data_IF_901076618967
#
_entry.id   IF_901076618967
#
_cell.length_a   1.000
_cell.length_b   1.000
_cell.length_c   1.000
_cell.angle_alpha   90.00
_cell.angle_beta   90.00
_cell.angle_gamma   90.00
#
_symmetry.space_group_name_H-M   'P 1'
#
loop_
_entity.id
_entity.type
_entity.pdbx_description
1 polymer ?
#
# COMPACT_ATOMS: atom_id res chain seq x y z
N UNK A 1 3.82 2.82 -13.60
CA UNK A 1 3.13 3.69 -13.07
C UNK A 1 3.76 4.74 -12.65
N UNK A 2 3.47 6.25 -12.82
CA UNK A 2 4.43 7.07 -12.14
C UNK A 2 4.30 7.22 -10.56
N UNK A 3 5.11 7.77 -9.94
CA UNK A 3 5.21 8.20 -8.50
C UNK A 3 4.09 9.44 -8.00
N UNK A 4 3.10 10.18 -8.71
CA UNK A 4 2.01 10.70 -8.72
C UNK A 4 1.01 9.45 -8.78
N UNK A 5 0.96 8.68 -8.61
CA UNK A 5 -0.23 7.51 -9.25
C UNK A 5 -0.01 6.61 -7.91
N UNK A 6 1.27 6.26 -7.94
CA UNK A 6 1.67 6.18 -6.19
C UNK A 6 1.15 6.77 -5.27
N UNK A 7 1.54 7.85 -4.75
CA UNK A 7 1.33 8.92 -3.78
C UNK A 7 -0.54 9.19 -4.11
N UNK A 8 -0.86 9.16 -4.61
CA UNK A 8 -2.03 9.09 -5.13
C UNK A 8 -3.49 8.29 -4.24
N UNK A 9 -2.71 6.82 -4.74
CA UNK A 9 -3.23 5.31 -4.56
C UNK A 9 -3.34 5.18 -2.37
N UNK A 10 -2.09 5.64 -2.14
CA UNK A 10 -1.32 5.70 -0.83
C UNK A 10 -2.25 6.95 0.13
N UNK A 11 -2.80 7.90 -0.76
CA UNK A 11 -3.73 8.65 0.09
C UNK A 11 -4.67 8.37 0.11
N UNK A 12 -5.35 7.35 -0.58
CA UNK A 12 -6.81 6.56 -0.69
C UNK A 12 -7.16 5.84 0.32
N UNK A 13 -5.69 5.23 1.27
CA UNK A 13 -5.71 4.55 2.02
C UNK A 13 -5.20 5.58 3.45
N UNK A 14 -5.92 6.59 3.51
CA UNK A 14 -5.55 7.76 4.44
C UNK A 14 -7.22 7.44 5.27
N UNK A 15 -8.05 7.39 4.03
CA UNK A 15 -9.61 7.05 4.94
C UNK A 15 -9.78 6.74 6.46
N UNK A 16 -11.08 7.60 6.50
CA UNK A 16 -11.15 6.72 8.18
C UNK A 16 -11.84 4.91 7.73
N UNK A 17 -11.66 4.47 6.84
CA UNK A 17 -12.31 3.16 6.05
C UNK A 17 -11.21 2.36 6.84
N UNK A 18 -9.89 2.83 6.67
CA UNK A 18 -8.64 1.84 6.99
C UNK A 18 -8.68 2.34 8.75
N UNK A 19 -7.66 1.30 9.50
CA UNK A 19 -7.59 1.38 10.73
C UNK A 19 -6.56 2.65 10.73
N UNK A 20 -6.46 3.08 12.57
CA UNK A 20 -4.99 3.89 12.78
C UNK A 20 -3.52 3.26 12.16
N UNK A 21 -3.59 2.71 12.98
CA UNK A 21 -2.03 1.57 12.41
C UNK A 21 -1.91 2.06 11.21
N UNK A 22 -2.82 1.30 10.20
CA UNK A 22 -2.50 1.35 8.57
C UNK A 22 -2.47 2.91 7.93
N UNK A 23 -3.39 3.75 8.57
CA UNK A 23 -3.10 5.18 8.12
C UNK A 23 -1.79 5.83 8.52
N UNK A 24 -1.17 5.46 9.87
CA UNK A 24 0.16 5.95 10.81
C UNK A 24 1.05 5.30 9.83
N UNK A 25 1.19 3.61 9.23
CA UNK A 25 2.53 3.37 8.43
C UNK A 25 2.27 4.31 6.93
N UNK A 26 1.17 4.46 6.49
CA UNK A 26 1.20 4.96 4.91
C UNK A 26 1.44 6.37 4.97
N UNK A 27 1.62 7.33 5.96
CA UNK A 27 1.99 8.30 6.54
C UNK A 27 3.38 8.43 6.52
N UNK A 28 3.84 7.93 6.97
CA UNK A 28 5.45 7.65 7.88
C UNK A 28 6.08 7.15 6.27
N UNK A 29 5.41 6.34 5.50
CA UNK A 29 5.98 6.03 3.71
C UNK A 29 5.76 7.24 2.99
N UNK A 30 4.80 8.06 2.91
CA UNK A 30 4.59 9.06 1.96
C UNK A 30 5.41 10.17 3.05
N UNK A 31 5.72 10.71 3.97
CA UNK A 31 6.76 11.73 4.51
C UNK A 31 8.43 11.06 4.59
N UNK A 32 8.28 9.65 4.50
CA UNK A 32 9.99 9.83 4.05
C UNK A 32 10.05 9.36 2.79
N UNK A 33 9.47 9.07 1.47
CA UNK A 33 9.37 9.20 0.47
C UNK A 33 10.16 7.65 0.26
N UNK A 34 10.01 6.41 1.05
CA UNK A 34 10.17 5.37 1.00
C UNK A 34 10.31 4.60 0.17
N UNK A 35 10.92 3.65 -0.41
CA UNK A 35 11.09 2.33 -1.55
C UNK A 35 10.30 1.41 -1.21
N UNK A 36 9.17 1.18 -0.20
CA UNK A 36 8.28 0.61 0.45
C UNK A 36 6.38 1.17 0.18
N UNK A 37 6.92 2.25 0.18
CA UNK A 37 5.60 3.13 -0.87
C UNK A 37 5.63 2.64 -1.71
N UNK A 38 7.15 2.88 -2.90
CA UNK A 38 6.96 2.16 -4.42
C UNK A 38 6.24 0.93 -4.40
N UNK A 39 7.12 -0.25 -3.38
CA UNK A 39 7.10 -1.63 -3.53
C UNK A 39 5.67 -2.34 -3.06
N UNK A 40 4.51 -1.42 -2.30
CA UNK A 40 3.86 -1.75 -1.93
C UNK A 40 2.46 -1.09 -2.52
N UNK A 41 2.84 -0.31 -3.38
CA UNK A 41 1.92 0.43 -4.89
C UNK A 41 2.14 0.53 -5.53
N UNK A 42 3.07 -0.18 -6.48
CA UNK A 42 3.48 -0.52 -7.63
C UNK A 42 2.40 -1.29 -8.56
N UNK A 43 1.47 -1.67 -7.68
CA UNK A 43 1.19 -3.37 -8.47
C UNK A 43 -0.21 -3.56 -7.32
N UNK A 44 -1.35 -3.53 -8.07
CA UNK A 44 -2.10 -4.33 -7.32
C UNK A 44 -1.89 -6.24 -7.25
N UNK A 45 -2.10 -6.46 -5.76
CA UNK A 45 -2.19 -7.50 -5.38
C UNK A 45 -3.00 -8.39 -6.26
N UNK A 46 -2.78 -8.92 -7.36
CA UNK A 46 -3.52 -10.13 -8.68
C UNK A 46 -3.74 -11.03 -7.80
N UNK A 47 -4.78 -11.47 -7.32
CA UNK A 47 -5.65 -12.71 -6.56
C UNK A 47 -5.63 -13.90 -7.50
N UNK A 48 -4.22 -14.30 -8.13
CA UNK A 48 -4.30 -15.77 -9.10
C UNK A 48 -4.41 -16.77 -8.75
N UNK A 49 -4.89 -18.04 -8.93
CA UNK A 49 -5.46 -19.34 -8.72
C UNK A 49 -4.23 -20.33 -7.96
N UNK A 50 -3.38 -19.85 -8.12
CA UNK A 50 -1.69 -20.67 -7.49
C UNK A 50 -1.00 -19.94 -6.22
N UNK A 51 -2.10 -19.76 -5.30
CA UNK A 51 -1.45 -19.83 -3.70
C UNK A 51 -1.05 -18.25 -3.45
N UNK A 52 -1.91 -18.00 -2.65
CA UNK A 52 -1.76 -16.61 -1.79
C UNK A 52 -0.03 -16.41 -1.24
N UNK A 53 0.81 -15.78 -2.13
CA UNK A 53 2.27 -15.51 -1.05
C UNK A 53 2.11 -13.86 -1.21
N UNK A 54 1.08 -13.49 -0.88
CA UNK A 54 1.60 -12.04 -0.24
C UNK A 54 1.80 -11.62 1.27
N UNK A 55 3.08 -10.88 0.78
CA UNK A 55 3.51 -10.17 2.11
C UNK A 55 2.45 -9.60 2.45
N UNK A 56 2.78 -9.86 4.15
CA UNK A 56 1.70 -8.87 4.99
C UNK A 56 2.25 -7.06 5.44
N UNK A 57 0.95 -6.69 5.38
CA UNK A 57 1.38 -5.20 5.51
C UNK A 57 0.49 -4.56 4.48
N UNK A 58 0.51 -2.76 4.78
CA UNK A 58 -0.30 -1.99 4.02
C UNK A 58 0.02 -1.42 2.72
N UNK A 59 -0.49 -1.62 1.81
CA UNK A 59 -0.82 -1.65 0.22
C UNK A 59 -1.74 -2.34 -0.42
N UNK A 60 -2.20 -1.76 -1.72
CA UNK A 60 -2.42 -2.32 -2.72
C UNK A 60 -1.73 -4.09 -3.35
N UNK A 61 -0.24 -4.08 -3.26
CA UNK A 61 0.34 -5.09 -3.48
C UNK A 61 0.26 -5.93 -2.38
N UNK A 62 -0.28 -5.77 -0.63
CA UNK A 62 0.06 -6.66 -0.08
C UNK A 62 -1.01 -7.13 0.87
N UNK A 63 -1.33 -8.69 1.24
CA UNK A 63 -2.70 -8.69 2.09
C UNK A 63 -2.40 -7.97 3.44
N UNK A 64 -3.77 -7.13 3.56
CA UNK A 64 -4.02 -6.13 4.50
C UNK A 64 -4.89 -6.79 5.83
N UNK A 65 -4.38 -6.64 6.74
CA UNK A 65 -4.57 -7.44 8.15
C UNK A 65 -5.96 -6.93 8.48
#
# INVERSE_FOLDING_TARGET
>A
MSYYDIKSKAEAWLKPSFDEETRKEIKEMLEKDSEELKESFYKDLEFGTGGMRGIMGVGTNRINK
#
